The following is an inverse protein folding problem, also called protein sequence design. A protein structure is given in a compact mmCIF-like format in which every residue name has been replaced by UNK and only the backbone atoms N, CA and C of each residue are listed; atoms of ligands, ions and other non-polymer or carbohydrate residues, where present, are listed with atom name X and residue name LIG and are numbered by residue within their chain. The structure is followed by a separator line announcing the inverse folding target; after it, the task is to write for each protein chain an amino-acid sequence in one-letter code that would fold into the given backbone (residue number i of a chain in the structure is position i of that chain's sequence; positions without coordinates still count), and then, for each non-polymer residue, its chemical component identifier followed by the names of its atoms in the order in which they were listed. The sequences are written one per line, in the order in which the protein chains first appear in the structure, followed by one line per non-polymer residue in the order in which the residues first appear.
data_IF_934134195556
#
_entry.id   IF_934134195556
#
_cell.length_a   1.000
_cell.length_b   1.000
_cell.length_c   1.000
_cell.angle_alpha   90.00
_cell.angle_beta   90.00
_cell.angle_gamma   90.00
#
_symmetry.space_group_name_H-M   'P 1'
#
loop_
_entity.id
_entity.type
_entity.pdbx_description
1 polymer ?
#
# COMPACT_ATOMS: atom_id res chain seq x y z
N UNK A 1 -18.87 54.89 -6.09
CA UNK A 1 -18.08 54.14 -5.51
C UNK A 1 -18.99 52.77 -5.86
N UNK A 2 -18.41 52.16 -6.65
CA UNK A 2 -18.85 50.53 -6.62
C UNK A 2 -18.64 50.25 -6.24
N UNK A 3 -19.06 49.09 -5.12
CA UNK A 3 -18.58 48.46 -4.35
C UNK A 3 -18.02 46.85 -4.85
N UNK A 4 -17.14 46.87 -5.18
CA UNK A 4 -16.46 45.31 -5.67
C UNK A 4 -16.97 43.87 -5.21
N UNK A 5 -17.69 43.41 -5.99
CA UNK A 5 -18.77 42.40 -5.70
C UNK A 5 -17.43 41.27 -5.31
N UNK A 6 -17.64 40.92 -4.00
CA UNK A 6 -16.27 39.90 -3.54
C UNK A 6 -17.98 38.70 -3.61
N UNK A 7 -17.02 38.12 -4.03
CA UNK A 7 -17.22 36.42 -4.56
C UNK A 7 -17.51 35.49 -3.49
N UNK A 8 -18.20 35.65 -2.65
CA UNK A 8 -18.29 34.58 -1.60
C UNK A 8 -18.47 32.76 -2.36
N UNK A 9 -17.43 32.32 -2.51
CA UNK A 9 -17.22 30.48 -3.22
C UNK A 9 -18.37 30.16 -1.88
N UNK A 10 -19.48 29.72 -2.45
CA UNK A 10 -20.77 28.79 -1.78
C UNK A 10 -19.74 27.60 -1.79
N UNK A 11 -19.57 27.20 -0.09
CA UNK A 11 -19.12 26.07 -0.17
C UNK A 11 -20.14 24.75 -0.24
N UNK A 12 -19.89 24.52 -1.52
CA UNK A 12 -21.13 23.59 -1.68
C UNK A 12 -20.85 22.57 -0.79
N UNK A 13 -21.58 21.87 0.09
CA UNK A 13 -22.04 20.86 0.68
C UNK A 13 -21.21 20.05 0.19
N UNK A 14 -20.81 18.67 1.23
CA UNK A 14 -20.08 17.38 1.11
C UNK A 14 -20.04 16.65 -0.26
N UNK A 15 -19.28 16.25 -1.31
CA UNK A 15 -19.76 16.16 -2.14
C UNK A 15 -19.34 14.64 -2.59
N UNK A 16 -20.28 13.64 -2.26
CA UNK A 16 -20.14 12.11 -1.74
C UNK A 16 -19.38 11.47 -3.07
N UNK A 17 -19.25 12.10 -3.94
CA UNK A 17 -18.63 11.63 -5.46
C UNK A 17 -16.96 11.66 -4.82
N UNK A 18 -16.46 12.99 -4.92
CA UNK A 18 -15.28 12.81 -4.08
C UNK A 18 -14.52 12.09 -2.94
N UNK A 19 -15.38 12.42 -2.02
CA UNK A 19 -15.32 10.59 -0.82
C UNK A 19 -14.99 9.70 -1.04
N UNK A 20 -16.20 9.15 -2.09
CA UNK A 20 -15.99 7.89 -2.90
C UNK A 20 -14.69 7.46 -3.71
N UNK A 21 -14.05 8.54 -4.27
CA UNK A 21 -13.41 8.50 -5.03
C UNK A 21 -11.67 8.22 -4.20
N UNK A 22 -11.58 9.10 -2.78
CA UNK A 22 -10.50 8.85 -2.13
C UNK A 22 -10.93 8.02 -1.71
N UNK A 23 -11.88 7.65 -1.09
CA UNK A 23 -12.18 5.79 -0.40
C UNK A 23 -11.62 4.65 -1.21
N UNK A 24 -11.91 5.04 -2.36
CA UNK A 24 -11.52 3.94 -3.47
C UNK A 24 -9.81 3.72 -3.79
N UNK A 25 -9.04 5.42 -3.89
CA UNK A 25 -8.16 5.60 -4.08
C UNK A 25 -6.87 5.14 -2.87
N UNK A 26 -7.61 5.25 -1.30
CA UNK A 26 -6.83 5.18 -0.09
C UNK A 26 -7.33 3.70 -0.11
N UNK A 27 -8.14 2.84 -0.46
CA UNK A 27 -8.41 1.52 -0.19
C UNK A 27 -7.53 0.48 -1.36
N UNK A 28 -6.86 0.91 -2.76
CA UNK A 28 -6.00 0.74 -3.53
C UNK A 28 -4.75 0.98 -3.09
N UNK A 29 -4.64 2.00 -2.63
CA UNK A 29 -3.19 1.96 -1.58
C UNK A 29 -2.82 1.31 -1.06
N UNK A 30 -3.44 1.12 0.24
CA UNK A 30 -3.19 -0.16 1.28
C UNK A 30 -3.83 -0.92 0.77
N UNK A 31 -4.54 -1.49 0.00
CA UNK A 31 -4.39 -3.34 -0.80
C UNK A 31 -3.11 -3.38 -1.22
N UNK A 32 -2.54 -2.78 -2.59
CA UNK A 32 -1.77 -2.63 -2.98
C UNK A 32 -0.48 -2.78 -2.59
N UNK A 33 -0.27 -1.81 -0.87
CA UNK A 33 1.23 -1.94 -0.02
C UNK A 33 0.98 -3.27 0.47
N UNK A 34 0.25 -3.62 0.76
CA UNK A 34 -0.12 -5.41 1.12
C UNK A 34 0.47 -6.03 0.29
N UNK A 35 -0.47 -6.19 -0.58
CA UNK A 35 -0.12 -6.99 -1.69
C UNK A 35 1.97 -7.59 -2.18
N UNK A 36 1.86 -5.70 -1.91
CA UNK A 36 3.48 -5.69 -2.73
C UNK A 36 4.81 -6.13 -1.30
N UNK A 37 3.81 -6.16 -0.08
CA UNK A 37 4.66 -6.85 1.25
C UNK A 37 4.39 -8.82 1.36
N UNK A 38 3.30 -8.87 0.37
CA UNK A 38 3.16 -10.07 0.54
C UNK A 38 3.91 -10.98 -0.57
N UNK A 39 4.05 -10.60 -1.77
CA UNK A 39 4.88 -10.71 -2.80
C UNK A 39 6.03 -10.63 -2.32
N UNK A 40 6.28 -9.73 -1.54
CA UNK A 40 8.18 -10.17 -0.90
C UNK A 40 8.17 -11.13 -0.24
N UNK A 41 7.17 -11.33 0.72
CA UNK A 41 7.78 -12.77 1.69
C UNK A 41 7.37 -13.89 1.08
N UNK A 42 6.27 -14.56 0.20
CA UNK A 42 6.55 -15.24 -0.99
C UNK A 42 7.72 -15.35 -1.63
N UNK A 43 8.91 -14.38 -1.63
CA UNK A 43 9.98 -14.99 -2.42
C UNK A 43 10.65 -15.01 -1.73
N UNK A 44 11.18 -14.51 -0.58
CA UNK A 44 12.03 -14.61 0.85
C UNK A 44 11.79 -15.97 1.01
N UNK A 45 10.70 -16.85 1.32
CA UNK A 45 10.59 -17.87 1.47
C UNK A 45 10.97 -18.99 0.15
N UNK A 46 10.28 -18.61 -0.75
CA UNK A 46 11.10 -19.56 -2.07
C UNK A 46 12.46 -19.09 -1.85
N UNK A 47 13.27 -18.39 -1.83
CA UNK A 47 14.81 -18.36 -1.91
C UNK A 47 15.43 -18.92 -0.64
N UNK A 48 14.85 -18.79 0.25
CA UNK A 48 15.29 -19.97 1.39
C UNK A 48 15.08 -21.58 1.26
N UNK A 49 13.80 -21.67 1.01
CA UNK A 49 14.13 -23.58 0.32
C UNK A 49 14.66 -23.35 -0.79
N UNK A 50 15.03 -22.92 -1.83
CA UNK A 50 15.52 -22.93 -2.76
C UNK A 50 17.32 -23.09 -2.10
N UNK A 51 17.84 -22.32 -1.49
CA UNK A 51 18.66 -22.52 -0.80
C UNK A 51 19.38 -23.81 -0.02
N UNK A 52 18.16 -24.29 0.70
CA UNK A 52 18.28 -25.54 1.91
C UNK A 52 18.11 -26.42 1.08
N UNK A 53 17.36 -26.41 -0.24
CA UNK A 53 17.58 -27.76 -1.33
C UNK A 53 19.11 -27.74 -2.24
N UNK A 54 19.69 -26.72 -2.30
CA UNK A 54 21.18 -26.54 -3.02
C UNK A 54 22.21 -27.12 -1.65
N UNK A 55 21.68 -27.20 -0.35
CA UNK A 55 22.50 -27.42 0.62
C UNK A 55 23.67 -26.34 0.94
N UNK A 56 22.97 -25.11 0.47
CA UNK A 56 24.14 -24.02 0.95
C UNK A 56 24.14 -23.91 2.26
N UNK A 57 22.50 -23.82 2.77
CA UNK A 57 22.33 -23.88 4.21
C UNK A 57 21.89 -24.71 4.91
N UNK A 58 21.69 -25.04 5.92
CA UNK A 58 21.63 -25.89 7.18
C UNK A 58 20.71 -25.32 8.42
N UNK A 59 19.56 -25.73 8.59
CA UNK A 59 18.62 -25.82 9.44
C UNK A 59 19.51 -26.34 10.81
N UNK A 60 20.12 -27.33 11.09
CA UNK A 60 20.75 -27.79 11.83
C UNK A 60 21.87 -27.29 12.15
N UNK A 61 22.07 -26.87 13.62
CA UNK A 61 23.55 -25.98 14.14
C UNK A 61 24.54 -26.72 13.62
N UNK A 62 25.91 -26.71 13.24
CA UNK A 62 26.75 -27.84 13.28
C UNK A 62 27.54 -27.63 15.21
N UNK A 63 26.95 -28.76 15.50
CA UNK A 63 27.77 -29.13 16.68
C UNK A 63 28.88 -29.61 16.85
N UNK A 64 30.13 -28.99 16.54
CA UNK A 64 31.09 -29.55 16.96
C UNK A 64 31.15 -30.24 18.44
#
# INVERSE_FOLDING_TARGET
MAGSRVAHATLKGPSVVKELCIGLALGLAAGGLWKMYHWNEQRKVRQFYDLLEKGEISVVASEE
#
